data_IF_995218865208
#
_entry.id   IF_995218865208
#
_cell.length_a   1.000
_cell.length_b   1.000
_cell.length_c   1.000
_cell.angle_alpha   90.00
_cell.angle_beta   90.00
_cell.angle_gamma   90.00
#
_symmetry.space_group_name_H-M   'P 1'
#
loop_
_entity.id
_entity.type
_entity.pdbx_description
1 polymer ?
#
# COMPACT_ATOMS: atom_id res chain seq x y z
N UNK A 1 22.57 -15.57 9.14
CA UNK A 1 21.15 -15.01 8.64
C UNK A 1 20.17 -13.92 9.60
N UNK A 2 20.44 -12.35 9.13
CA UNK A 2 19.88 -11.09 9.92
C UNK A 2 18.87 -11.69 9.96
N UNK A 3 18.00 -12.12 11.93
CA UNK A 3 16.68 -12.36 12.33
C UNK A 3 15.79 -10.78 11.51
N UNK A 4 15.18 -10.71 10.78
CA UNK A 4 14.55 -10.03 9.37
C UNK A 4 13.23 -10.40 11.05
N UNK A 5 12.82 -9.70 11.85
CA UNK A 5 11.38 -9.22 12.54
C UNK A 5 10.61 -8.95 11.53
N UNK A 6 9.43 -9.79 11.71
CA UNK A 6 7.94 -9.80 10.73
C UNK A 6 7.39 -8.92 12.04
N UNK A 7 6.82 -7.44 10.87
CA UNK A 7 6.17 -6.29 11.64
C UNK A 7 4.75 -7.21 12.94
N UNK A 8 4.42 -6.43 13.28
CA UNK A 8 3.31 -6.49 13.90
C UNK A 8 2.11 -6.33 12.91
N UNK A 9 0.86 -7.26 13.00
CA UNK A 9 0.35 -7.21 11.99
C UNK A 9 -1.02 -7.63 12.45
N UNK A 10 -2.00 -6.73 11.56
CA UNK A 10 -3.74 -6.54 11.62
C UNK A 10 -3.68 -7.84 11.03
N UNK A 11 -4.34 -9.09 10.67
CA UNK A 11 -5.43 -9.66 9.83
C UNK A 11 -6.58 -9.82 9.52
N UNK A 12 -7.75 -9.12 8.61
CA UNK A 12 -8.74 -9.59 8.75
C UNK A 12 -8.94 -10.65 7.57
N UNK A 13 -9.95 -11.29 8.40
CA UNK A 13 -10.47 -12.38 7.05
C UNK A 13 -11.33 -12.57 7.06
N UNK A 14 -11.97 -12.95 6.25
CA UNK A 14 -14.00 -13.28 6.07
C UNK A 14 -14.58 -14.10 7.15
N UNK A 15 -15.65 -13.38 7.10
CA UNK A 15 -16.42 -13.96 9.00
C UNK A 15 -16.55 -15.40 8.87
N UNK A 16 -17.18 -15.72 7.58
CA UNK A 16 -17.05 -17.32 7.15
C UNK A 16 -15.53 -17.99 6.82
N UNK A 17 -14.61 -17.40 7.49
CA UNK A 17 -12.73 -18.05 7.29
C UNK A 17 -13.21 -19.65 6.82
N UNK A 18 -12.58 -20.29 5.80
CA UNK A 18 -12.46 -21.57 6.14
C UNK A 18 -10.57 -21.92 5.20
N UNK A 19 -9.90 -22.24 5.94
CA UNK A 19 -8.42 -22.34 5.95
C UNK A 19 -8.39 -23.20 4.90
N UNK A 20 -9.39 -24.31 4.05
CA UNK A 20 -9.51 -24.99 2.88
C UNK A 20 -9.85 -24.31 1.80
N UNK A 21 -9.96 -23.10 1.76
CA UNK A 21 -10.79 -22.03 0.65
C UNK A 21 -9.39 -21.22 0.18
N UNK A 22 -9.63 -20.92 -1.46
CA UNK A 22 -8.64 -20.12 -1.54
C UNK A 22 -8.68 -18.91 -1.54
N UNK A 23 -8.21 -18.47 -0.97
CA UNK A 23 -8.52 -16.42 -0.80
C UNK A 23 -7.57 -15.92 -1.83
N UNK A 24 -8.55 -14.26 -2.53
CA UNK A 24 -7.05 -13.40 -2.84
C UNK A 24 -6.50 -12.92 -1.46
N UNK A 25 -5.21 -11.59 -1.66
CA UNK A 25 -4.97 -11.00 -0.54
C UNK A 25 -4.71 -9.59 -0.89
N UNK A 26 -5.21 -8.93 0.30
CA UNK A 26 -4.49 -8.02 -0.10
C UNK A 26 -3.44 -6.87 1.10
N UNK A 27 -2.60 -6.89 0.55
CA UNK A 27 -1.81 -5.84 2.08
C UNK A 27 -1.85 -4.41 1.94
N UNK A 28 -1.89 -4.13 3.12
CA UNK A 28 -2.95 -2.58 3.06
C UNK A 28 -1.81 -1.89 4.17
N UNK A 29 -1.23 -1.06 3.78
CA UNK A 29 -0.01 -0.09 4.09
C UNK A 29 -0.55 1.59 4.86
N UNK A 30 -0.42 1.92 6.33
CA UNK A 30 -1.06 2.65 6.98
C UNK A 30 -0.68 3.97 6.51
N UNK A 31 -1.16 5.08 6.73
CA UNK A 31 0.16 6.74 6.15
C UNK A 31 0.71 6.85 7.55
N UNK A 32 1.81 8.01 7.43
CA UNK A 32 2.44 8.37 8.69
C UNK A 32 1.99 8.91 9.90
N UNK A 33 2.32 8.32 11.17
CA UNK A 33 1.65 8.58 12.49
C UNK A 33 0.63 7.56 12.57
N UNK A 34 0.13 7.02 11.58
CA UNK A 34 -1.04 5.81 12.25
C UNK A 34 -0.47 4.35 12.44
N UNK A 35 -1.41 3.31 12.46
CA UNK A 35 -1.14 2.28 12.45
C UNK A 35 -2.04 1.32 12.04
N UNK A 36 -1.25 -0.49 12.27
CA UNK A 36 -1.90 -1.12 11.24
C UNK A 36 -3.97 -1.39 11.58
N UNK A 37 -4.00 -0.75 12.70
CA UNK A 37 -5.95 -1.08 12.43
C UNK A 37 -6.34 0.14 11.66
N UNK A 38 -5.55 1.01 11.47
CA UNK A 38 -6.43 2.14 10.42
C UNK A 38 -7.53 1.74 9.12
N UNK A 39 -6.17 0.74 8.09
CA UNK A 39 -6.84 0.78 6.89
C UNK A 39 -7.19 -1.00 6.89
N UNK A 40 -7.34 -1.29 8.35
CA UNK A 40 -7.87 -2.48 8.24
C UNK A 40 -9.49 -2.69 8.59
N UNK A 41 -9.75 -1.55 9.16
CA UNK A 41 -11.00 -1.01 9.11
C UNK A 41 -12.22 -1.00 7.74
N UNK A 42 -11.16 -0.61 6.57
CA UNK A 42 -11.58 -0.66 5.67
C UNK A 42 -11.64 -1.73 4.68
N UNK A 43 -11.67 -3.19 5.25
CA UNK A 43 -11.68 -4.61 4.48
C UNK A 43 -12.78 -4.94 4.51
N UNK A 44 -13.76 -4.80 5.54
CA UNK A 44 -15.02 -5.21 5.23
C UNK A 44 -15.85 -4.55 3.73
N UNK A 45 -15.63 -3.25 4.02
CA UNK A 45 -16.13 -2.14 2.77
C UNK A 45 -15.58 -2.37 1.22
N UNK A 46 -14.23 -3.27 1.24
CA UNK A 46 -13.42 -2.96 0.03
C UNK A 46 -14.07 -4.50 -0.50
N UNK A 47 -13.57 -5.42 0.28
CA UNK A 47 -14.89 -6.56 -0.19
C UNK A 47 -14.53 -7.97 0.96
N UNK A 48 -15.42 -8.65 1.51
CA UNK A 48 -15.34 -8.93 2.85
C UNK A 48 -15.65 -10.60 2.60
N UNK A 49 -15.53 -11.21 1.20
CA UNK A 49 -15.54 -12.54 1.33
C UNK A 49 -14.47 -13.14 0.41
N UNK A 50 -14.01 -12.54 -0.28
CA UNK A 50 -13.35 -13.05 -1.24
C UNK A 50 -11.48 -12.79 -1.23
N UNK A 51 -11.39 -12.01 0.00
CA UNK A 51 -9.83 -11.68 0.25
C UNK A 51 -9.73 -11.69 1.73
N UNK A 52 -8.34 -11.90 2.15
CA UNK A 52 -7.47 -11.79 3.41
C UNK A 52 -6.64 -10.23 3.42
N UNK A 53 -7.26 -9.86 4.60
CA UNK A 53 -6.21 -8.03 4.53
C UNK A 53 -5.32 -8.43 5.14
N UNK A 54 -3.84 -8.01 4.94
CA UNK A 54 -2.50 -7.99 5.70
C UNK A 54 -2.47 -6.37 6.14
N UNK A 55 -2.26 -6.37 7.20
CA UNK A 55 -2.38 -4.58 7.55
C UNK A 55 -1.28 -4.89 8.86
N UNK A 56 0.10 -4.34 8.25
CA UNK A 56 1.07 -4.13 9.16
C UNK A 56 1.48 -2.62 9.77
N UNK A 57 2.23 -2.78 11.23
CA UNK A 57 2.25 -1.65 11.86
C UNK A 57 3.79 -1.32 10.98
N UNK A 58 4.06 -0.09 10.31
CA UNK A 58 5.39 0.46 10.27
C UNK A 58 6.24 0.49 11.44
N UNK A 59 7.95 0.49 11.09
CA UNK A 59 8.82 -0.36 11.79
C UNK A 59 8.84 1.02 12.97
N UNK A 60 9.28 2.26 12.54
CA UNK A 60 9.76 3.36 13.39
C UNK A 60 8.06 3.65 14.34
N UNK A 61 8.14 3.20 15.60
CA UNK A 61 7.76 3.73 16.42
C UNK A 61 7.17 5.36 16.36
N UNK A 62 6.59 6.12 16.98
CA UNK A 62 6.35 7.26 17.38
C UNK A 62 5.65 7.88 18.58
N UNK A 63 5.73 9.09 18.76
CA UNK A 63 4.70 10.11 19.70
C UNK A 63 3.98 10.75 19.06
N UNK A 64 2.57 10.60 18.47
CA UNK A 64 1.77 12.08 18.22
C UNK A 64 1.28 12.47 19.25
N UNK A 65 0.58 13.66 18.65
CA UNK A 65 -0.06 14.11 19.69
C UNK A 65 -1.05 13.76 20.45
N UNK A 66 -0.83 14.55 22.04
CA UNK A 66 -1.36 14.09 23.25
C UNK A 66 -1.13 12.45 23.70
N UNK A 67 0.18 12.16 23.45
CA UNK A 67 0.87 11.06 24.04
C UNK A 67 0.87 9.87 22.75
N UNK A 68 -0.15 9.88 22.54
CA UNK A 68 -0.69 8.68 21.27
C UNK A 68 0.41 8.27 20.68
N UNK A 69 0.68 6.63 20.35
CA UNK A 69 1.63 6.16 19.73
C UNK A 69 0.94 5.96 18.18
N UNK A 70 1.81 6.30 17.24
CA UNK A 70 1.72 5.94 15.74
C UNK A 70 2.95 5.42 15.29
N UNK A 71 3.20 5.10 14.56
CA UNK A 71 3.88 4.63 13.11
C UNK A 71 4.64 4.90 11.92
N UNK A 72 5.69 5.13 11.33
CA UNK A 72 6.32 5.64 10.18
C UNK A 72 7.05 4.29 9.85
N UNK A 73 6.84 4.56 8.24
CA UNK A 73 7.58 3.50 7.31
C UNK A 73 8.95 4.00 7.27
N UNK A 74 9.24 5.50 7.11
CA UNK A 74 10.50 6.05 7.20
C UNK A 74 10.27 7.64 7.21
N UNK A 75 12.29 8.40 7.81
CA UNK A 75 11.61 9.61 8.65
C UNK A 75 11.00 10.31 7.44
N UNK A 76 10.53 11.24 7.93
CA UNK A 76 9.52 12.17 6.79
C UNK A 76 10.36 13.70 7.02
N UNK A 77 9.48 14.26 6.11
CA UNK A 77 10.47 16.00 6.13
C UNK A 77 11.94 15.81 5.31
N UNK A 78 11.56 15.75 4.53
CA UNK A 78 13.07 15.68 3.41
C UNK A 78 14.30 15.33 4.18
N UNK A 79 14.37 14.23 5.05
CA UNK A 79 14.59 13.55 6.02
C UNK A 79 15.25 11.91 5.10
N UNK A 80 14.27 11.61 4.40
CA UNK A 80 14.44 10.10 3.92
C UNK A 80 15.35 9.62 2.98
N UNK A 81 16.51 8.98 3.32
CA UNK A 81 17.34 8.36 2.70
C UNK A 81 16.99 7.29 1.86
N UNK A 82 17.70 6.89 0.81
CA UNK A 82 17.28 5.70 -0.02
C UNK A 82 17.40 4.53 0.94
N UNK A 83 18.33 4.36 2.05
CA UNK A 83 18.63 3.14 2.19
C UNK A 83 17.30 2.94 3.61
N UNK A 84 16.72 4.23 4.11
CA UNK A 84 15.67 3.67 5.00
C UNK A 84 14.19 3.29 4.21
N UNK A 85 14.26 3.87 2.84
CA UNK A 85 13.44 2.98 1.98
C UNK A 85 13.21 1.60 1.74
N UNK A 86 15.00 1.10 1.62
CA UNK A 86 15.10 -0.14 1.46
C UNK A 86 15.11 -1.44 2.60
N UNK A 87 15.10 -0.59 3.86
CA UNK A 87 15.26 -0.97 5.22
C UNK A 87 13.63 -1.51 5.37
N UNK A 88 12.35 -0.30 5.02
CA UNK A 88 11.06 -0.42 5.07
C UNK A 88 11.10 -1.23 4.24
N UNK A 89 11.52 -1.62 2.78
CA UNK A 89 10.67 -2.53 1.82
C UNK A 89 10.84 -3.79 2.42
N UNK A 90 12.15 -4.25 2.80
CA UNK A 90 12.59 -5.65 3.07
C UNK A 90 12.07 -6.16 4.60
N UNK A 91 11.83 -5.12 5.52
CA UNK A 91 10.87 -5.65 6.82
C UNK A 91 9.44 -5.68 6.07
N UNK A 92 8.95 -4.91 5.71
CA UNK A 92 7.62 -5.58 4.82
C UNK A 92 7.35 -6.38 4.26
N UNK A 93 8.38 -6.99 3.17
CA UNK A 93 8.48 -8.23 2.31
C UNK A 93 8.52 -9.26 3.55
N UNK A 94 9.42 -9.32 4.55
CA UNK A 94 9.37 -10.35 5.50
C UNK A 94 7.88 -10.69 5.76
N UNK A 95 7.41 -9.89 6.27
CA UNK A 95 5.98 -9.83 6.69
C UNK A 95 5.45 -10.75 5.86
N UNK A 96 4.98 -10.14 4.71
CA UNK A 96 4.11 -10.72 3.40
C UNK A 96 4.79 -11.60 3.39
N UNK A 97 5.66 -12.28 3.38
CA UNK A 97 6.53 -13.66 2.88
C UNK A 97 5.96 -14.37 4.35
N UNK A 98 5.99 -14.13 5.52
CA UNK A 98 5.24 -14.75 6.47
C UNK A 98 3.30 -15.07 6.63
N UNK A 99 3.33 -13.89 5.69
CA UNK A 99 2.00 -14.00 5.41
C UNK A 99 0.82 -14.99 4.42
N UNK A 100 2.05 -15.19 3.37
CA UNK A 100 1.67 -15.57 1.97
C UNK A 100 2.16 -17.54 2.53
N UNK A 101 3.08 -17.43 3.28
CA UNK A 101 3.28 -18.93 3.88
C UNK A 101 2.42 -19.88 4.74
N UNK A 102 1.81 -18.74 5.74
CA UNK A 102 0.58 -18.85 6.81
C UNK A 102 -0.99 -18.57 6.16
N UNK A 103 -1.20 -18.02 5.37
CA UNK A 103 -2.55 -18.16 4.78
C UNK A 103 -2.62 -18.81 3.14
N UNK A 104 -1.07 -19.00 2.59
CA UNK A 104 -1.84 -19.72 1.39
C UNK A 104 -2.47 -19.04 0.44
N UNK A 105 -2.29 -17.53 0.20
CA UNK A 105 -3.83 -17.38 -0.63
C UNK A 105 -3.28 -17.60 -2.19
N UNK A 106 -3.95 -17.36 -2.83
CA UNK A 106 -3.61 -17.82 -4.49
C UNK A 106 -2.96 -16.34 -4.88
N UNK A 107 -1.66 -17.30 -5.45
CA UNK A 107 -0.53 -16.41 -5.31
C UNK A 107 -0.93 -15.61 -6.71
N UNK A 108 -1.83 -15.55 -7.64
CA UNK A 108 -2.43 -14.88 -8.35
C UNK A 108 -3.54 -13.73 -8.76
N UNK A 109 -3.36 -13.72 -6.99
CA UNK A 109 -4.68 -12.79 -6.91
C UNK A 109 -4.40 -12.18 -5.84
N UNK A 110 -2.66 -11.58 -5.83
CA UNK A 110 -2.03 -10.67 -4.32
C UNK A 110 -2.42 -9.45 -4.93
N UNK A 111 -2.74 -8.21 -4.39
CA UNK A 111 -2.31 -6.96 -4.01
C UNK A 111 -1.76 -6.28 -3.03
N UNK A 112 -1.37 -5.21 -3.66
CA UNK A 112 -0.33 -4.38 -2.28
C UNK A 112 -1.20 -2.58 -2.45
N UNK A 113 -1.49 -2.46 -1.42
CA UNK A 113 -1.73 -0.70 -1.38
C UNK A 113 -1.73 -0.15 -0.10
N UNK A 114 -1.85 1.47 -0.17
CA UNK A 114 -2.12 1.95 1.14
C UNK A 114 -2.84 3.15 0.94
N UNK A 115 -1.74 3.83 2.05
CA UNK A 115 -2.15 5.64 1.91
C UNK A 115 -1.65 6.50 2.72
N UNK A 116 -1.31 7.75 2.01
CA UNK A 116 -0.40 8.49 2.21
C UNK A 116 1.00 7.99 2.00
N UNK A 117 2.25 7.28 3.16
CA UNK A 117 3.31 7.27 3.33
C UNK A 117 3.09 5.76 2.91
N UNK A 118 1.98 4.60 3.27
CA UNK A 118 2.20 3.46 2.69
C UNK A 118 1.66 4.01 1.46
N UNK A 119 1.12 4.42 0.26
CA UNK A 119 1.40 4.53 -0.74
C UNK A 119 2.15 4.35 -1.35
N UNK A 120 3.58 5.12 -0.82
CA UNK A 120 5.14 5.66 -1.45
C UNK A 120 5.38 4.17 -1.30
N UNK A 121 5.37 3.88 -0.10
CA UNK A 121 5.38 1.98 0.14
C UNK A 121 5.11 1.06 -0.74
N UNK A 122 4.03 1.78 -1.67
CA UNK A 122 3.41 0.47 -2.40
C UNK A 122 3.72 0.83 -3.53
N UNK A 123 4.50 1.95 -4.15
CA UNK A 123 5.42 1.86 -4.97
C UNK A 123 6.55 1.15 -4.77
N UNK A 124 7.62 1.52 -4.06
CA UNK A 124 8.45 1.36 -3.69
C UNK A 124 8.73 -0.37 -3.57
N UNK A 125 7.86 -0.82 -2.96
CA UNK A 125 7.56 -2.39 -2.73
C UNK A 125 6.61 -3.48 -3.43
N UNK A 126 5.75 -2.87 -4.10
CA UNK A 126 4.67 -3.20 -4.90
C UNK A 126 5.09 -3.43 -6.01
N UNK A 127 5.20 -2.12 -6.89
CA UNK A 127 5.99 -1.88 -8.56
C UNK A 127 6.66 -2.52 -8.53
N UNK A 128 8.03 -2.90 -7.56
CA UNK A 128 9.13 -3.50 -7.87
C UNK A 128 9.39 -5.12 -7.95
N UNK A 129 8.10 -5.32 -7.50
CA UNK A 129 7.94 -7.04 -7.32
C UNK A 129 6.45 -7.47 -8.50
N UNK A 130 6.52 -7.33 -9.73
CA UNK A 130 5.47 -7.95 -10.36
C UNK A 130 5.45 -9.33 -10.32
N UNK A 131 6.82 -9.80 -9.95
CA UNK A 131 6.20 -11.40 -9.78
C UNK A 131 5.53 -11.98 -8.11
N UNK A 132 5.07 -11.50 -7.12
CA UNK A 132 4.36 -11.25 -6.63
C UNK A 132 2.90 -10.82 -6.75
N UNK A 133 2.74 -9.34 -6.97
CA UNK A 133 1.74 -8.27 -7.15
C UNK A 133 1.10 -8.29 -8.42
N UNK A 134 -0.55 -8.71 -8.68
CA UNK A 134 -0.85 -8.85 -9.70
C UNK A 134 -1.12 -7.50 -9.79
N UNK A 135 -1.72 -6.44 -8.78
CA UNK A 135 -2.12 -4.99 -8.93
C UNK A 135 -1.71 -4.06 -7.82
N UNK A 136 -1.54 -2.61 -7.78
CA UNK A 136 -1.40 -1.75 -6.91
C UNK A 136 -2.58 -1.12 -6.76
N UNK A 137 -2.73 -0.24 -5.50
CA UNK A 137 -3.45 0.14 -4.65
C UNK A 137 -2.64 1.50 -4.17
N UNK A 138 -2.86 2.87 -5.39
CA UNK A 138 -2.55 3.88 -4.53
C UNK A 138 -3.26 5.15 -3.79
N UNK A 139 -3.44 5.52 -2.97
CA UNK A 139 -4.02 6.32 -2.16
C UNK A 139 -3.81 7.54 -1.54
N UNK A 140 -3.95 8.91 -1.94
CA UNK A 140 -3.76 10.18 -1.52
C UNK A 140 -2.17 10.17 -1.44
N UNK A 141 -1.31 9.89 -2.52
CA UNK A 141 0.27 9.70 -2.33
C UNK A 141 0.82 10.31 -3.18
N UNK A 142 2.15 10.20 -2.93
CA UNK A 142 3.46 10.68 -4.55
C UNK A 142 4.90 9.35 -4.37
N UNK A 143 5.17 9.45 -5.10
CA UNK A 143 6.28 9.03 -5.34
C UNK A 143 7.60 10.10 -4.81
N UNK A 144 8.41 9.02 -3.97
CA UNK A 144 9.20 9.54 -3.09
C UNK A 144 10.75 9.09 -3.93
N UNK A 145 11.84 9.28 -3.55
CA UNK A 145 12.89 8.82 -4.10
C UNK A 145 13.02 8.26 -5.63
N UNK A 146 12.87 9.51 -6.65
CA UNK A 146 12.46 8.71 -7.70
C UNK A 146 13.84 8.57 -8.42
N UNK A 147 14.74 8.25 -8.09
CA UNK A 147 15.99 7.83 -8.78
C UNK A 147 16.19 6.46 -8.31
N UNK A 148 15.84 5.89 -7.27
CA UNK A 148 15.75 4.55 -6.17
C UNK A 148 14.84 3.83 -7.29
N UNK A 149 13.81 4.67 -6.95
CA UNK A 149 12.53 3.87 -8.07
C UNK A 149 12.45 3.69 -9.31
N UNK A 150 12.93 4.36 -9.88
CA UNK A 150 13.19 4.70 -11.56
C UNK A 150 13.86 3.38 -11.81
N UNK A 151 15.52 3.20 -11.10
CA UNK A 151 16.05 2.50 -11.67
C UNK A 151 15.84 0.80 -11.55
N UNK A 152 14.93 0.34 -10.32
CA UNK A 152 14.40 -0.74 -9.95
C UNK A 152 13.52 -0.87 -11.51
N UNK A 153 12.73 -0.28 -11.61
CA UNK A 153 11.49 -0.92 -12.72
C UNK A 153 11.78 -0.67 -14.16
N UNK A 154 13.09 0.15 -13.94
CA UNK A 154 13.34 0.09 -16.17
C UNK A 154 12.80 -1.62 -16.82
N UNK A 155 12.80 -2.59 -16.20
CA UNK A 155 12.90 -3.72 -16.95
C UNK A 155 12.10 -4.76 -17.07
N UNK A 156 11.04 -4.19 -15.82
CA UNK A 156 10.43 -4.87 -14.85
C UNK A 156 8.77 -4.91 -15.35
N UNK A 157 8.24 -5.97 -15.91
CA UNK A 157 6.71 -5.93 -15.96
C UNK A 157 6.00 -5.10 -15.38
N UNK A 158 4.51 -4.47 -15.99
CA UNK A 158 3.66 -3.64 -15.32
C UNK A 158 2.74 -3.93 -15.04
N UNK A 159 2.51 -3.86 -13.64
CA UNK A 159 0.76 -4.54 -13.07
C UNK A 159 0.24 -2.91 -12.99
N UNK A 160 -1.45 -3.44 -13.07
CA UNK A 160 -2.42 -2.49 -13.06
C UNK A 160 -2.38 -1.66 -11.79
N UNK A 161 -2.94 -0.28 -11.70
CA UNK A 161 -2.54 0.15 -10.99
C UNK A 161 -3.68 1.37 -10.75
N UNK A 162 -4.70 0.94 -9.24
CA UNK A 162 -5.59 1.96 -8.85
C UNK A 162 -5.06 3.33 -8.05
N UNK A 163 -5.44 4.04 -8.76
CA UNK A 163 -4.93 5.39 -7.86
C UNK A 163 -5.94 6.85 -7.98
N UNK A 164 -5.72 7.27 -6.35
CA UNK A 164 -6.63 8.66 -6.65
C UNK A 164 -6.27 9.20 -5.88
N UNK A 165 -6.52 10.34 -5.88
CA UNK A 165 -5.76 11.73 -4.73
C UNK A 165 -7.11 13.18 -4.89
N UNK A 166 -7.27 13.64 -3.20
CA UNK A 166 -8.44 14.37 -3.53
C UNK A 166 -7.66 16.24 -3.78
N UNK A 167 -8.69 16.89 -4.42
CA UNK A 167 -8.60 17.81 -5.12
C UNK A 167 -8.05 19.27 -4.41
N UNK A 168 -8.67 18.64 -2.70
CA UNK A 168 -8.59 19.78 -1.89
C UNK A 168 -7.54 18.94 -0.79
N UNK A 169 -6.53 18.27 -1.04
CA UNK A 169 -5.82 17.92 -0.12
C UNK A 169 -4.60 18.82 0.01
N UNK A 170 -4.44 19.23 1.25
CA UNK A 170 -3.46 20.47 1.80
C UNK A 170 -1.77 19.54 2.34
N UNK A 171 -2.22 17.88 2.44
CA UNK A 171 -0.92 17.17 3.52
C UNK A 171 0.33 16.86 2.15
N UNK A 172 -0.70 15.99 0.66
CA UNK A 172 0.30 16.21 -0.31
C UNK A 172 -0.65 16.76 -1.41
N UNK A 173 0.16 17.93 -2.63
CA UNK A 173 -1.31 17.92 -2.94
C UNK A 173 -1.15 17.32 -3.69
N UNK A 174 -2.51 18.19 -4.77
CA UNK A 174 -3.18 17.06 -5.97
C UNK A 174 -2.13 16.89 -7.32
N UNK A 175 -1.14 18.25 -7.00
CA UNK A 175 -0.28 18.48 -8.41
C UNK A 175 1.11 17.21 -8.01
N UNK A 176 1.30 16.69 -7.10
CA UNK A 176 2.17 16.12 -6.57
C UNK A 176 1.70 14.49 -7.13
N UNK A 177 0.43 14.52 -6.78
CA UNK A 177 -0.19 13.01 -7.11
C UNK A 177 -0.32 13.08 -8.78
N UNK A 178 -0.48 13.80 -9.72
CA UNK A 178 -0.19 14.19 -10.88
C UNK A 178 0.72 13.91 -11.34
N UNK A 179 1.87 14.38 -10.85
CA UNK A 179 3.04 14.15 -11.43
C UNK A 179 3.74 12.75 -11.19
N UNK A 180 3.32 12.25 -9.89
CA UNK A 180 3.82 10.62 -9.91
C UNK A 180 2.98 9.99 -11.16
N UNK A 181 1.62 10.24 -11.26
CA UNK A 181 0.50 9.57 -11.69
C UNK A 181 1.38 9.70 -13.56
N UNK A 182 2.01 11.11 -13.97
CA UNK A 182 2.52 11.11 -15.23
C UNK A 182 3.65 10.26 -15.47
N UNK A 183 4.74 10.05 -14.35
CA UNK A 183 5.79 9.55 -14.00
C UNK A 183 5.38 7.91 -14.44
N UNK A 184 4.64 8.03 -13.66
CA UNK A 184 4.13 6.27 -13.90
C UNK A 184 3.57 5.63 -15.46
N UNK A 185 2.96 6.89 -16.02
CA UNK A 185 2.35 6.50 -17.46
C UNK A 185 3.65 6.60 -18.56
N UNK A 186 4.42 7.29 -17.99
CA UNK A 186 5.88 7.46 -19.16
C UNK A 186 6.50 6.20 -18.80
N UNK A 187 6.10 5.16 -17.82
CA UNK A 187 6.83 4.05 -17.68
C UNK A 187 6.30 3.06 -18.38
N UNK A 188 4.89 3.14 -18.94
CA UNK A 188 4.37 2.14 -19.14
C UNK A 188 3.01 1.51 -18.21
N UNK A 189 3.15 2.21 -17.18
CA UNK A 189 2.04 1.54 -16.51
C UNK A 189 0.53 2.08 -16.67
N UNK A 190 -0.46 0.81 -16.73
CA UNK A 190 -1.80 0.93 -16.85
C UNK A 190 -2.63 1.81 -15.36
N UNK A 191 -3.14 2.67 -15.83
CA UNK A 191 -3.53 3.91 -14.21
C UNK A 191 -5.07 4.00 -14.41
N UNK A 192 -6.17 3.10 -12.91
CA UNK A 192 -7.18 3.75 -13.46
C UNK A 192 -7.11 4.79 -12.14
N UNK A 193 -7.13 6.33 -12.91
CA UNK A 193 -6.77 7.76 -12.08
C UNK A 193 -8.11 8.06 -11.37
N UNK A 194 -8.23 8.41 -10.07
CA UNK A 194 -9.21 9.33 -9.89
C UNK A 194 -9.61 10.39 -9.09
N UNK A 195 -9.67 11.52 -9.07
CA UNK A 195 -9.79 12.50 -8.75
C UNK A 195 -11.04 13.00 -7.06
N UNK A 196 -10.94 13.38 -6.32
CA UNK A 196 -12.43 13.40 -5.72
C UNK A 196 -12.52 14.78 -4.77
N UNK A 197 -13.62 15.55 -4.87
CA UNK A 197 -13.48 16.98 -3.96
C UNK A 197 -13.24 16.95 -2.73
N UNK A 198 -11.98 15.64 -2.12
CA UNK A 198 -11.93 15.65 -0.66
C UNK A 198 -10.17 16.20 -0.21
N UNK A 199 -9.91 16.30 1.00
CA UNK A 199 -9.19 16.58 1.64
C UNK A 199 -7.82 15.04 1.10
N UNK A 200 -7.26 15.00 2.28
CA UNK A 200 -5.94 14.17 2.54
C UNK A 200 -6.60 12.79 3.55
N UNK A 201 -7.84 12.08 3.05
CA UNK A 201 -8.57 11.02 3.12
C UNK A 201 -9.10 10.10 2.20
N UNK A 202 -10.04 8.90 3.31
CA UNK A 202 -10.29 7.69 1.80
C UNK A 202 -11.82 8.25 1.97
N UNK A 203 -12.59 8.09 1.02
CA UNK A 203 -14.01 8.28 0.75
C UNK A 203 -15.06 7.19 0.42
N UNK A 204 -16.19 6.97 0.43
CA UNK A 204 -17.10 5.94 -0.13
C UNK A 204 -16.92 5.53 -1.69
N UNK A 205 -16.90 7.09 -2.01
CA UNK A 205 -16.77 7.23 -3.78
C UNK A 205 -15.18 6.37 -4.32
N UNK A 206 -14.26 6.67 -2.96
CA UNK A 206 -12.96 5.93 -3.07
C UNK A 206 -12.70 4.46 -3.37
N UNK A 207 -13.70 4.49 -2.14
CA UNK A 207 -13.89 2.81 -1.96
C UNK A 207 -14.50 1.80 -2.51
N UNK A 208 -15.82 2.43 -3.59
CA UNK A 208 -16.62 1.93 -4.58
C UNK A 208 -16.30 1.91 -5.75
N UNK A 209 -15.19 2.75 -6.21
CA UNK A 209 -14.45 2.77 -7.35
C UNK A 209 -13.15 2.03 -7.35
N UNK A 210 -12.29 1.60 -6.03
CA UNK A 210 -11.74 0.53 -5.44
C UNK A 210 -12.52 -0.81 -5.58
N UNK A 211 -13.63 -0.72 -5.02
CA UNK A 211 -14.31 -2.25 -5.09
C UNK A 211 -14.50 -2.72 -6.90
N UNK A 212 -14.74 -2.02 -7.59
CA UNK A 212 -14.96 -1.82 -9.00
C UNK A 212 -14.01 -2.29 -9.89
N UNK A 213 -12.68 -1.62 -9.33
CA UNK A 213 -11.88 -1.91 -10.42
C UNK A 213 -11.20 -3.38 -9.61
N UNK A 214 -11.06 -3.58 -8.38
CA UNK A 214 -10.44 -5.04 -7.99
C UNK A 214 -11.53 -6.19 -8.26
N UNK A 215 -12.33 -6.40 -9.07
CA UNK A 215 -13.30 -7.13 -9.42
C UNK A 215 -13.21 -6.90 -11.43
N UNK A 216 -12.72 -6.23 -11.39
CA UNK A 216 -12.26 -6.66 -12.86
C UNK A 216 -10.87 -6.84 -13.32
N UNK A 217 -10.10 -6.81 -12.37
CA UNK A 217 -9.00 -7.53 -12.27
C UNK A 217 -8.49 -8.48 -11.30
#
# INVERSE_FOLDING_TARGET
>A
RLNETVLPTVIATPDNYDPTHEYGMVVLMHGFGSHMGDLAGLAPLINETDFIYVCPNAPIEMTIGFGQQGYAWFPAGGQTEPDDIDKAVSQLQTSVDFAIDKYRPNQSNIYIGGFSQGGMMTMHAGLTRPDIYKGAIILSSRLTQVDLFTDKIVHLDKIPIFMSHGTNDLVISIKDGRDTKELLDEYGYQIEYQEYPMAHEIREETISDLKDWLSKN
#
